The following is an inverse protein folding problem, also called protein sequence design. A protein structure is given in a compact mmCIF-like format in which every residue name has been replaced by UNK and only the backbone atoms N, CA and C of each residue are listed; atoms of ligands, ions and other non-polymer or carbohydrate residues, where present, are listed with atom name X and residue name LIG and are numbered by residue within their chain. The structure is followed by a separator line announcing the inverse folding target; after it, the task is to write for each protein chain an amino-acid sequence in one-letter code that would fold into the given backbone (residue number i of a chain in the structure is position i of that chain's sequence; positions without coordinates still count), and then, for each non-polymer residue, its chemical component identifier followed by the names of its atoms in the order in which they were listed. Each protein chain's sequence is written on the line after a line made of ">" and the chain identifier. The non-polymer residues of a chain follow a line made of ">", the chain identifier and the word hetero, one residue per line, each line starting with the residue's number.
data_IF_261769479570
#
_entry.id   IF_261769479570
#
_cell.length_a   1.000
_cell.length_b   1.000
_cell.length_c   1.000
_cell.angle_alpha   90.00
_cell.angle_beta   90.00
_cell.angle_gamma   90.00
#
_symmetry.space_group_name_H-M   'P 1'
#
loop_
_entity.id
_entity.type
_entity.pdbx_description
1 polymer ?
#
# COMPACT_ATOMS: atom_id res chain seq x y z
N UNK A 1 4.27 14.82 25.92
CA UNK A 1 3.17 14.75 25.96
C UNK A 1 3.51 14.74 24.28
N UNK A 2 2.23 13.91 23.36
CA UNK A 2 2.83 13.80 22.22
C UNK A 2 2.39 14.84 21.65
N UNK A 3 1.86 15.95 21.59
CA UNK A 3 1.20 16.90 20.53
C UNK A 3 2.58 16.96 19.57
N UNK A 4 3.71 17.14 19.92
CA UNK A 4 4.85 17.46 19.31
C UNK A 4 4.47 16.33 18.37
N UNK A 5 4.20 15.24 18.42
CA UNK A 5 4.41 13.67 17.44
C UNK A 5 2.87 13.92 16.39
N UNK A 6 2.29 14.70 16.18
CA UNK A 6 0.98 15.06 15.06
C UNK A 6 2.30 14.77 13.87
N UNK A 7 0.83 14.09 13.32
CA UNK A 7 1.14 13.03 12.06
C UNK A 7 1.72 11.71 12.33
N UNK A 8 2.18 11.27 13.43
CA UNK A 8 2.50 10.20 13.48
C UNK A 8 0.94 9.34 14.47
N UNK A 9 0.67 8.48 13.60
CA UNK A 9 -0.16 7.58 14.36
C UNK A 9 0.09 6.71 15.34
N UNK A 10 -0.81 7.02 16.64
CA UNK A 10 -0.52 6.31 17.93
C UNK A 10 -1.22 5.14 17.75
N UNK A 11 -1.88 4.24 16.86
CA UNK A 11 -2.29 3.72 16.55
C UNK A 11 -1.68 2.03 16.35
N UNK A 12 -1.65 0.56 16.81
CA UNK A 12 -1.08 -0.23 16.59
C UNK A 12 -1.35 -0.66 15.12
N UNK A 13 0.43 -0.84 14.63
CA UNK A 13 -0.10 -1.79 13.39
C UNK A 13 -1.00 -2.64 13.48
N UNK A 14 -1.41 -3.17 12.13
CA UNK A 14 -1.93 -4.22 11.89
C UNK A 14 -1.53 -5.67 11.89
N UNK A 15 -2.09 -6.45 12.99
CA UNK A 15 -1.68 -7.66 12.74
C UNK A 15 -1.23 -8.99 11.72
N UNK A 16 -0.17 -8.87 12.02
CA UNK A 16 -0.09 -9.84 10.08
C UNK A 16 -0.53 -11.44 10.01
N UNK A 17 -1.39 -11.43 8.79
CA UNK A 17 -1.34 -12.99 8.01
C UNK A 17 -0.61 -13.41 7.24
N UNK A 18 -0.10 -14.70 6.92
CA UNK A 18 0.34 -15.48 6.13
C UNK A 18 -0.51 -15.63 4.84
N UNK A 19 -1.75 -15.47 5.16
CA UNK A 19 -2.92 -15.74 4.30
C UNK A 19 -3.11 -14.51 3.86
N UNK A 20 -3.38 -15.11 2.19
CA UNK A 20 -3.67 -13.74 0.88
C UNK A 20 -5.19 -13.64 1.23
N UNK A 21 -5.98 -14.55 2.02
CA UNK A 21 -7.66 -14.35 1.60
C UNK A 21 -8.17 -13.27 2.17
N UNK A 22 -7.20 -12.88 3.19
CA UNK A 22 -7.89 -11.53 3.69
C UNK A 22 -7.93 -10.39 3.10
N UNK A 23 -7.07 -10.12 2.14
CA UNK A 23 -6.98 -9.70 0.89
C UNK A 23 -8.20 -9.88 -0.11
N UNK A 24 -8.40 -11.30 -0.55
CA UNK A 24 -9.09 -11.37 -1.77
C UNK A 24 -10.40 -11.19 -1.15
N UNK A 25 -11.13 -11.23 0.17
CA UNK A 25 -12.11 -10.63 0.18
C UNK A 25 -12.15 -9.00 0.56
N UNK A 26 -11.34 -8.40 0.76
CA UNK A 26 -10.96 -7.10 1.16
C UNK A 26 -11.69 -6.21 -0.67
N UNK A 27 -10.61 -7.30 -1.79
CA UNK A 27 -11.35 -6.84 -3.33
C UNK A 27 -12.58 -7.15 -3.76
N UNK A 28 -12.85 -8.54 -3.31
CA UNK A 28 -14.33 -8.93 -3.73
C UNK A 28 -15.13 -7.46 -2.81
N UNK A 29 -15.11 -6.97 -2.05
CA UNK A 29 -15.94 -6.23 -1.23
C UNK A 29 -16.11 -4.74 -2.02
N UNK A 30 -14.97 -4.65 -2.96
CA UNK A 30 -15.02 -3.42 -3.95
C UNK A 30 -16.24 -3.06 -4.58
N UNK A 31 -16.16 -1.99 -4.63
CA UNK A 31 -17.31 -1.70 -5.70
C UNK A 31 -16.80 -2.03 -7.40
N UNK A 32 -17.69 -2.60 -8.65
CA UNK A 32 -17.09 -3.31 -9.70
C UNK A 32 -15.84 -2.62 -10.02
N UNK A 33 -16.55 -1.54 -10.54
CA UNK A 33 -15.61 -0.58 -10.89
C UNK A 33 -14.11 -0.37 -10.34
N UNK A 34 -13.89 -0.65 -9.42
CA UNK A 34 -12.64 -0.63 -8.71
C UNK A 34 -11.97 -1.74 -8.71
N UNK A 35 -12.70 -3.19 -8.77
CA UNK A 35 -12.16 -4.30 -8.96
C UNK A 35 -10.91 -4.44 -10.13
N UNK A 36 -10.98 -4.02 -11.14
CA UNK A 36 -9.37 -4.27 -12.02
C UNK A 36 -8.94 -3.76 -11.56
N UNK A 37 -8.68 -2.38 -10.98
CA UNK A 37 -7.67 -1.80 -10.31
C UNK A 37 -6.77 -2.57 -9.06
N UNK A 38 -7.68 -3.16 -8.23
CA UNK A 38 -6.82 -3.55 -6.91
C UNK A 38 -6.80 -5.10 -7.15
N UNK A 39 -7.47 -5.57 -8.31
CA UNK A 39 -6.73 -6.75 -8.74
C UNK A 39 -5.73 -7.02 -9.59
N UNK A 40 -5.12 -6.10 -10.36
CA UNK A 40 -4.07 -5.58 -11.20
C UNK A 40 -3.03 -5.24 -9.69
N UNK A 41 -3.24 -4.35 -8.97
CA UNK A 41 -2.41 -3.44 -8.02
C UNK A 41 -2.29 -5.00 -7.11
N UNK A 42 -2.59 -5.48 -6.48
CA UNK A 42 -2.58 -6.98 -5.99
C UNK A 42 -1.46 -8.03 -6.72
N UNK A 43 -1.80 -8.32 -7.75
CA UNK A 43 -0.83 -8.95 -8.72
C UNK A 43 0.10 -8.43 -8.93
N UNK A 44 0.65 -7.49 -9.39
CA UNK A 44 2.09 -6.88 -9.14
C UNK A 44 2.99 -7.04 -8.01
N UNK A 45 2.32 -6.35 -7.14
CA UNK A 45 2.80 -6.25 -5.65
C UNK A 45 3.52 -7.41 -4.98
N UNK A 46 2.72 -8.84 -5.53
CA UNK A 46 2.72 -10.31 -5.26
C UNK A 46 4.00 -10.37 -6.48
N UNK A 47 4.22 -10.27 -7.05
CA UNK A 47 4.87 -10.73 -8.64
C UNK A 47 6.39 -9.61 -7.99
N UNK A 48 6.37 -8.58 -7.53
CA UNK A 48 7.52 -7.99 -6.61
C UNK A 48 8.18 -8.42 -5.79
N UNK A 49 7.49 -8.55 -4.95
CA UNK A 49 7.73 -9.09 -3.64
C UNK A 49 7.54 -10.68 -2.95
N UNK A 50 8.31 -11.32 -3.10
CA UNK A 50 8.03 -12.80 -2.95
C UNK A 50 7.52 -13.12 -1.75
N UNK A 51 7.94 -12.31 -0.37
CA UNK A 51 7.65 -12.98 0.92
C UNK A 51 7.06 -11.66 1.44
N UNK A 52 5.33 -12.13 1.45
CA UNK A 52 4.55 -10.97 1.56
C UNK A 52 3.80 -11.58 3.38
N UNK A 53 3.60 -10.68 3.92
CA UNK A 53 2.50 -11.04 4.88
C UNK A 53 1.06 -10.36 4.57
N UNK A 54 0.06 -10.46 5.14
CA UNK A 54 -0.88 -9.25 4.64
C UNK A 54 -1.69 -8.63 6.09
N UNK A 55 -2.61 -8.08 5.87
CA UNK A 55 -3.76 -7.23 6.60
C UNK A 55 -5.03 -6.72 5.84
N UNK A 56 -6.09 -6.43 7.02
CA UNK A 56 -7.08 -5.57 6.16
C UNK A 56 -7.70 -4.70 8.19
N UNK A 57 -7.30 -3.63 7.48
CA UNK A 57 -7.58 -2.66 8.97
C UNK A 57 -7.98 -1.47 8.29
N UNK A 58 -9.07 -1.10 9.16
CA UNK A 58 -9.82 0.30 8.96
C UNK A 58 -10.29 0.25 7.16
N UNK A 59 -10.83 -0.67 7.09
CA UNK A 59 -11.13 -0.38 5.50
C UNK A 59 -10.04 -0.47 4.28
N UNK A 60 -8.63 -0.75 4.83
CA UNK A 60 -7.71 -0.76 3.86
C UNK A 60 -6.88 -1.99 3.96
N UNK A 61 -6.10 -2.02 3.13
CA UNK A 61 -5.61 -3.53 2.57
C UNK A 61 -3.75 -2.60 2.96
N UNK A 62 -3.38 -4.17 3.71
CA UNK A 62 -1.90 -3.58 3.80
C UNK A 62 -1.30 -4.62 3.75
N UNK A 63 0.08 -4.50 3.15
CA UNK A 63 1.15 -5.58 2.78
C UNK A 63 2.52 -5.46 3.33
N UNK A 64 3.00 -6.30 4.00
CA UNK A 64 4.31 -6.45 4.68
C UNK A 64 4.76 -7.20 4.24
N UNK A 65 6.63 -6.50 4.38
CA UNK A 65 7.91 -7.73 3.92
C UNK A 65 8.78 -7.49 5.49
N UNK A 66 8.70 -8.79 5.76
CA UNK A 66 9.06 -9.11 7.44
C UNK A 66 10.11 -8.52 8.02
N UNK A 67 11.15 -8.56 7.11
CA UNK A 67 12.16 -7.07 7.59
C UNK A 67 12.26 -5.77 7.37
N UNK A 68 11.01 -4.79 7.04
CA UNK A 68 10.78 -3.64 6.48
C UNK A 68 9.42 -3.51 7.46
N UNK A 69 8.07 -4.19 7.96
CA UNK A 69 7.29 -3.84 8.28
C UNK A 69 5.92 -3.47 6.92
N UNK A 70 4.95 -3.14 7.48
CA UNK A 70 4.25 -2.96 6.54
C UNK A 70 4.56 -1.33 5.32
N UNK A 71 4.63 -1.99 4.02
CA UNK A 71 5.57 -1.32 3.20
C UNK A 71 4.15 -0.73 2.02
N UNK A 72 3.27 -1.34 1.93
CA UNK A 72 2.01 -1.13 1.18
C UNK A 72 1.11 -0.86 1.51
N UNK A 73 -0.11 0.47 1.90
CA UNK A 73 -1.49 0.45 1.99
C UNK A 73 -2.16 0.53 0.28
N UNK A 74 -3.53 -0.06 0.10
CA UNK A 74 -4.23 0.39 -0.34
C UNK A 74 -5.28 1.05 -0.15
N UNK A 75 -5.64 2.30 -0.41
CA UNK A 75 -6.77 2.36 -0.30
C UNK A 75 -7.95 2.97 -1.27
N UNK A 76 -9.23 2.51 -1.06
CA UNK A 76 -10.26 2.41 -2.08
C UNK A 76 -11.46 3.66 -1.67
N UNK A 77 -11.78 4.54 -2.41
CA UNK A 77 -12.34 5.40 -2.46
C UNK A 77 -13.50 5.24 -3.62
N UNK A 78 -14.77 6.27 -3.69
CA UNK A 78 -15.71 5.70 -4.68
C UNK A 78 -15.16 5.69 -6.05
N UNK A 79 -14.12 6.37 -6.59
CA UNK A 79 -13.92 6.32 -8.45
C UNK A 79 -12.33 6.46 -8.23
N UNK A 80 -11.61 6.00 -7.40
CA UNK A 80 -10.49 5.29 -7.36
C UNK A 80 -9.19 4.56 -5.95
N UNK A 81 -8.02 4.53 -6.90
CA UNK A 81 -7.71 3.42 -5.22
C UNK A 81 -5.98 4.51 -5.08
N UNK A 82 -6.10 4.84 -4.27
CA UNK A 82 -4.64 5.14 -3.45
C UNK A 82 -3.51 4.08 -3.60
N UNK A 83 -2.56 4.01 -3.95
CA UNK A 83 -1.24 3.16 -3.60
C UNK A 83 -0.37 3.88 -2.47
N UNK A 84 -0.70 3.88 -1.71
CA UNK A 84 0.26 4.21 -0.62
C UNK A 84 1.76 3.20 -0.07
N UNK A 85 2.83 3.82 -0.25
CA UNK A 85 4.29 3.80 -0.19
C UNK A 85 4.14 4.43 1.44
N UNK A 86 4.31 3.39 2.95
CA UNK A 86 4.27 4.01 3.88
C UNK A 86 5.60 4.57 4.44
N UNK A 87 6.85 4.17 3.42
CA UNK A 87 8.24 4.49 3.52
C UNK A 87 8.74 5.11 2.11
N UNK A 88 7.64 5.85 1.44
CA UNK A 88 7.76 6.63 0.16
C UNK A 88 8.28 7.49 0.44
N UNK A 89 8.84 8.58 0.85
CA UNK A 89 9.73 9.59 0.44
C UNK A 89 11.01 8.90 0.84
N UNK A 90 11.52 7.62 1.25
CA UNK A 90 13.01 7.29 1.37
C UNK A 90 13.43 6.84 0.07
N UNK A 91 12.26 6.51 -0.99
CA UNK A 91 12.64 6.19 -2.40
C UNK A 91 13.50 6.87 -3.06
N UNK A 92 14.39 6.51 -4.33
CA UNK A 92 15.20 6.66 -4.73
C UNK A 92 14.38 8.32 -5.46
N UNK A 93 13.08 7.73 -5.95
CA UNK A 93 12.23 8.41 -6.78
C UNK A 93 10.53 8.48 -6.13
N UNK A 94 10.83 9.37 -5.48
CA UNK A 94 9.49 9.36 -4.58
C UNK A 94 8.11 9.30 -5.24
N UNK A 95 6.87 8.35 -4.81
CA UNK A 95 5.78 8.97 -5.61
C UNK A 95 5.40 10.28 -5.74
N UNK A 96 4.90 11.20 -6.35
CA UNK A 96 4.09 12.33 -6.42
C UNK A 96 3.71 13.07 -5.42
N UNK A 97 2.29 12.09 -4.57
CA UNK A 97 1.55 12.94 -3.82
C UNK A 97 1.98 12.34 -2.28
N UNK A 98 1.39 13.26 -1.38
CA UNK A 98 1.73 13.00 0.09
C UNK A 98 2.55 14.26 0.74
N UNK A 99 2.69 14.17 1.64
CA UNK A 99 3.67 15.77 2.28
C UNK A 99 3.43 15.35 3.98
N UNK A 100 4.83 15.97 4.83
CA UNK A 100 4.70 16.25 6.46
C UNK A 100 5.22 14.65 6.86
N UNK A 101 4.57 13.77 6.69
CA UNK A 101 5.25 12.20 6.96
C UNK A 101 6.15 11.22 6.14
N UNK A 102 6.38 10.22 6.16
CA UNK A 102 7.35 9.61 5.29
C UNK A 102 6.58 8.73 4.19
N UNK A 103 5.01 8.79 4.41
CA UNK A 103 4.16 8.05 2.95
C UNK A 103 4.25 9.22 2.02
N UNK A 104 4.17 8.30 0.76
CA UNK A 104 3.83 8.77 -0.37
C UNK A 104 3.29 8.26 -1.34
N UNK A 105 2.65 8.63 -2.13
CA UNK A 105 1.03 8.08 -2.98
C UNK A 105 0.94 8.01 -4.15
N UNK A 106 0.64 7.33 -5.20
CA UNK A 106 0.04 7.72 -6.22
C UNK A 106 -1.83 7.06 -5.94
N UNK A 107 -2.75 8.00 -7.47
CA UNK A 107 -3.85 7.53 -7.11
C UNK A 107 -4.65 7.21 -8.58
N UNK A 108 -4.95 5.94 -8.41
CA UNK A 108 -5.38 5.39 -9.72
C UNK A 108 -6.93 5.60 -9.84
N UNK A 109 -7.00 6.03 -11.05
CA UNK A 109 -8.43 5.76 -11.53
C UNK A 109 -8.92 4.77 -12.66
N UNK A 110 -8.25 4.41 -12.73
CA UNK A 110 -8.57 3.36 -14.09
C UNK A 110 -7.36 2.58 -14.11
N UNK A 111 -7.42 1.83 -14.17
CA UNK A 111 -6.15 0.24 -14.59
C UNK A 111 -5.74 0.77 -16.40
N UNK A 112 -6.26 1.39 -17.19
CA UNK A 112 -5.67 1.73 -18.57
C UNK A 112 -4.58 2.87 -18.25
N UNK A 113 -4.95 3.53 -17.16
CA UNK A 113 -3.61 4.60 -17.07
C UNK A 113 -2.86 4.05 -16.35
N UNK A 114 -2.70 3.20 -15.81
CA UNK A 114 -1.36 2.43 -14.91
C UNK A 114 -0.52 2.38 -15.58
N UNK A 115 0.82 3.39 -15.28
CA UNK A 115 2.01 3.06 -15.74
C UNK A 115 2.69 1.53 -14.94
N UNK A 116 2.72 0.69 -15.43
CA UNK A 116 2.76 -0.35 -15.03
C UNK A 116 4.22 -0.65 -14.52
N UNK A 117 5.30 -0.14 -15.34
CA UNK A 117 6.63 -0.49 -15.33
C UNK A 117 6.98 0.45 -13.89
N UNK A 118 6.39 1.47 -14.31
CA UNK A 118 7.10 2.75 -12.73
C UNK A 118 6.71 1.92 -11.55
N UNK A 119 5.20 1.77 -11.37
CA UNK A 119 4.55 0.92 -10.15
C UNK A 119 5.54 0.00 -9.66
N UNK A 120 6.04 -1.19 -10.67
CA UNK A 120 6.66 -1.89 -9.96
C UNK A 120 7.89 -1.49 -9.81
N UNK A 121 8.99 -0.21 -10.34
CA UNK A 121 9.64 -0.50 -9.51
C UNK A 121 9.73 0.55 -8.05
N UNK A 122 8.46 1.35 -8.13
CA UNK A 122 8.10 1.60 -6.68
C UNK A 122 8.13 0.54 -5.70
N UNK A 123 7.45 -0.65 -6.19
CA UNK A 123 7.01 -1.34 -5.58
C UNK A 123 8.10 -2.37 -4.72
N UNK A 124 9.04 -2.81 -5.92
CA UNK A 124 10.31 -3.29 -5.52
C UNK A 124 11.47 -2.58 -4.22
N UNK A 125 11.70 -0.95 -4.66
CA UNK A 125 12.57 -0.12 -4.31
C UNK A 125 11.53 0.01 -2.62
N UNK A 126 10.56 -0.31 -2.03
CA UNK A 126 9.05 -0.15 -1.16
C UNK A 126 9.87 -1.54 -0.16
N UNK A 127 10.16 -2.28 -1.01
CA UNK A 127 10.84 -3.88 -0.14
C UNK A 127 11.66 -3.69 0.51
N UNK A 128 13.07 -2.64 0.09
CA UNK A 128 14.43 -2.08 0.40
C UNK A 128 14.26 -1.20 1.40
N UNK A 129 13.05 -0.83 2.07
CA UNK A 129 13.01 0.54 2.81
C UNK A 129 12.53 0.05 3.99
N UNK A 130 12.38 1.16 5.22
CA UNK A 130 11.49 0.51 6.20
C UNK A 130 10.16 1.16 5.86
N UNK A 131 9.23 0.62 6.52
CA UNK A 131 7.72 0.85 6.40
C UNK A 131 7.19 1.17 7.84
N UNK A 132 5.93 0.81 8.19
CA UNK A 132 5.56 0.99 9.41
C UNK A 132 5.90 -0.04 10.13
N UNK A 133 6.41 -0.42 11.32
CA UNK A 133 7.06 -1.42 12.21
C UNK A 133 5.79 -1.64 13.05
#
# INVERSE_FOLDING_TARGET
>A
MDKARKGQSTRKPPEPSDSHDVIDAWMRSQMPDLQPIVDGLDRIIRDELPELQYAVKWKKAYYRVPEQGWVIELVAYDVSVNVVFLGGADLASPPPLGAGDRSRYIKVRSWDEVDEAQIRRWIRDAGEVAGWQ
#
